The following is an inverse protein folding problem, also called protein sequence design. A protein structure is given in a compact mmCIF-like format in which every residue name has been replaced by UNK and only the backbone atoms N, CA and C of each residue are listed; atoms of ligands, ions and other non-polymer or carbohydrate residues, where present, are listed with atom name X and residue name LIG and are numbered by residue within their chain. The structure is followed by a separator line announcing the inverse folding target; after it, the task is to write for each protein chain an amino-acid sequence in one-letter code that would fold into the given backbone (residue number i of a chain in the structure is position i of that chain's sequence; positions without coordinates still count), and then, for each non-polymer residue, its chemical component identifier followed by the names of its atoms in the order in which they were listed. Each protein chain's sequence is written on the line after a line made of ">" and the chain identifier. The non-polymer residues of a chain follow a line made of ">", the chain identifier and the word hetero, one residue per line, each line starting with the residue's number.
data_IF_769669010084
#
_entry.id   IF_769669010084
#
_cell.length_a   1.000
_cell.length_b   1.000
_cell.length_c   1.000
_cell.angle_alpha   90.00
_cell.angle_beta   90.00
_cell.angle_gamma   90.00
#
_symmetry.space_group_name_H-M   'P 1'
#
loop_
_entity.id
_entity.type
_entity.pdbx_description
1 polymer ?
#
# COMPACT_ATOMS: atom_id res chain seq x y z
N UNK A 1 -8.84 -12.39 -26.91
CA UNK A 1 -7.84 -11.67 -27.83
C UNK A 1 -6.12 -12.55 -27.10
N UNK A 2 -6.09 -13.48 -26.96
CA UNK A 2 -5.27 -14.60 -28.18
C UNK A 2 -3.95 -14.46 -28.17
N UNK A 3 -3.27 -15.29 -27.17
CA UNK A 3 -1.48 -15.91 -27.45
C UNK A 3 -1.87 -17.24 -28.00
N UNK A 4 -0.73 -17.17 -28.76
CA UNK A 4 -0.03 -18.32 -29.15
C UNK A 4 0.44 -19.21 -28.04
N UNK A 5 0.73 -21.13 -28.21
CA UNK A 5 0.98 -22.14 -27.25
C UNK A 5 2.32 -21.25 -26.87
N UNK A 6 3.26 -20.81 -28.11
CA UNK A 6 4.44 -20.25 -28.33
C UNK A 6 5.07 -19.16 -27.49
N UNK A 7 4.33 -18.51 -26.73
CA UNK A 7 4.74 -17.48 -26.25
C UNK A 7 4.83 -17.16 -24.62
N UNK A 8 5.26 -18.62 -24.24
CA UNK A 8 5.93 -18.88 -23.05
C UNK A 8 7.06 -18.73 -22.57
N UNK A 9 7.04 -17.59 -21.79
CA UNK A 9 8.52 -17.06 -21.01
C UNK A 9 8.86 -18.28 -19.66
N UNK A 10 10.14 -18.35 -19.82
CA UNK A 10 10.31 -18.84 -18.21
C UNK A 10 10.58 -17.76 -17.37
N UNK A 11 10.05 -17.04 -16.91
CA UNK A 11 10.49 -16.19 -15.78
C UNK A 11 10.71 -16.42 -14.88
N UNK A 12 12.11 -16.22 -14.00
CA UNK A 12 12.63 -16.43 -12.96
C UNK A 12 12.59 -15.44 -11.74
N UNK A 13 11.44 -14.62 -12.45
CA UNK A 13 10.98 -13.68 -11.49
C UNK A 13 9.86 -13.51 -10.77
N UNK A 14 9.07 -12.78 -9.69
CA UNK A 14 7.65 -13.19 -9.33
C UNK A 14 7.38 -11.92 -10.34
N UNK A 15 6.19 -12.37 -11.00
CA UNK A 15 5.54 -11.47 -12.09
C UNK A 15 3.59 -11.65 -11.20
N UNK A 16 3.35 -10.17 -11.45
CA UNK A 16 2.08 -9.62 -10.75
C UNK A 16 1.01 -9.54 -11.87
N UNK A 17 0.42 -10.15 -11.74
CA UNK A 17 -0.62 -9.91 -13.27
C UNK A 17 -2.02 -8.89 -12.40
N UNK A 18 -1.58 -8.07 -11.14
CA UNK A 18 -2.44 -6.78 -10.79
C UNK A 18 -2.15 -5.85 -11.54
N UNK A 19 -2.77 -5.16 -11.93
CA UNK A 19 -2.95 -3.87 -12.37
C UNK A 19 -2.77 -2.91 -10.95
N UNK A 20 -1.46 -2.31 -12.05
CA UNK A 20 -0.74 -1.14 -10.79
C UNK A 20 -1.56 -0.26 -10.53
N UNK A 21 -2.13 0.40 -9.29
CA UNK A 21 -3.20 1.51 -9.26
C UNK A 21 -2.97 2.92 -9.78
N UNK A 22 -4.13 2.97 -10.79
CA UNK A 22 -4.41 4.27 -11.53
C UNK A 22 -3.75 5.40 -11.62
N UNK A 23 -2.56 5.75 -10.93
CA UNK A 23 -1.95 7.24 -10.59
C UNK A 23 -1.60 7.83 -11.67
N UNK A 24 -2.02 9.10 -12.15
CA UNK A 24 -1.54 9.28 -13.25
C UNK A 24 0.17 9.91 -13.31
N UNK A 25 1.09 9.36 -12.76
CA UNK A 25 2.03 10.19 -12.27
C UNK A 25 3.03 9.48 -11.63
N UNK A 26 3.40 7.91 -12.43
CA UNK A 26 3.77 6.87 -11.11
C UNK A 26 5.86 6.67 -12.20
N UNK A 27 6.31 6.50 -11.29
CA UNK A 27 7.27 5.56 -11.72
C UNK A 27 7.10 3.99 -12.96
N UNK A 28 7.46 3.93 -14.17
CA UNK A 28 7.48 3.00 -15.08
C UNK A 28 8.12 1.93 -14.52
N UNK A 29 9.34 2.02 -14.16
CA UNK A 29 10.07 1.21 -13.10
C UNK A 29 11.24 1.81 -11.84
N UNK A 30 11.01 1.04 -11.36
CA UNK A 30 11.89 0.91 -9.93
C UNK A 30 13.31 -0.01 -10.03
N UNK A 31 14.21 0.49 -9.78
CA UNK A 31 15.35 -0.61 -9.81
C UNK A 31 15.85 -0.56 -8.43
N UNK A 32 16.30 -1.71 -7.85
CA UNK A 32 16.61 -1.77 -6.72
C UNK A 32 15.44 -1.35 -5.81
N UNK A 33 14.39 -2.23 -5.93
CA UNK A 33 13.10 -1.99 -4.95
C UNK A 33 12.96 -2.67 -3.83
N UNK A 34 12.74 -1.96 -2.59
CA UNK A 34 12.62 -1.89 -1.39
C UNK A 34 11.02 -2.09 -1.22
N UNK A 35 10.79 -3.55 -0.88
CA UNK A 35 9.15 -4.16 -1.15
C UNK A 35 9.11 -4.26 0.18
N UNK A 36 7.47 -3.68 0.54
CA UNK A 36 6.96 -3.90 1.54
C UNK A 36 5.94 -4.33 1.84
N UNK A 37 5.13 -5.83 2.61
CA UNK A 37 3.97 -6.35 2.20
C UNK A 37 3.21 -5.89 3.82
N UNK A 38 2.49 -5.24 3.04
CA UNK A 38 1.25 -4.04 4.15
C UNK A 38 0.07 -5.28 4.70
N UNK A 39 -0.49 -5.40 5.82
CA UNK A 39 -1.78 -6.31 5.91
C UNK A 39 -2.54 -5.60 6.52
N UNK A 40 -2.16 -3.77 6.75
CA UNK A 40 -3.53 -2.93 7.40
C UNK A 40 -3.84 -1.98 6.43
N UNK A 41 -4.90 -1.38 6.43
CA UNK A 41 -5.55 -0.36 5.61
C UNK A 41 -4.52 1.01 5.75
N UNK A 42 -4.37 1.82 4.79
CA UNK A 42 -3.94 3.05 5.19
C UNK A 42 -4.90 4.14 4.77
N UNK A 43 -5.75 3.86 5.92
CA UNK A 43 -7.26 4.96 6.33
C UNK A 43 -7.13 5.68 7.76
N UNK A 44 -7.80 6.61 8.16
CA UNK A 44 -7.98 7.09 9.57
C UNK A 44 -8.86 5.51 9.85
N UNK A 45 -8.57 5.55 11.06
CA UNK A 45 -9.36 3.67 12.06
C UNK A 45 -10.06 4.82 12.15
N UNK A 46 -11.82 4.49 11.44
CA UNK A 46 -12.65 4.28 11.91
C UNK A 46 -12.83 3.63 13.41
N UNK A 47 -13.07 4.52 14.00
CA UNK A 47 -13.73 3.69 15.47
C UNK A 47 -14.74 3.11 15.63
N UNK A 48 -14.60 1.52 15.56
CA UNK A 48 -15.80 0.58 15.34
C UNK A 48 -16.66 0.98 16.88
N UNK A 49 -16.38 1.55 17.75
CA UNK A 49 -17.22 2.02 18.70
C UNK A 49 -18.04 3.55 18.30
N UNK A 50 -19.19 2.91 18.41
CA UNK A 50 -20.29 4.14 17.73
C UNK A 50 -20.22 5.48 18.82
N UNK A 51 -19.43 6.18 17.88
CA UNK A 51 -19.20 7.13 18.40
C UNK A 51 -19.76 8.58 17.48
N UNK A 52 -21.02 8.51 17.86
CA UNK A 52 -22.24 9.63 17.12
C UNK A 52 -21.12 11.22 17.32
N UNK A 53 -19.96 11.56 16.33
CA UNK A 53 -19.36 12.78 16.55
C UNK A 53 -20.47 13.85 16.43
N UNK A 54 -20.46 14.59 17.69
CA UNK A 54 -21.42 14.89 17.71
C UNK A 54 -21.08 16.78 17.03
N UNK A 55 -20.93 16.91 16.18
CA UNK A 55 -20.54 17.92 15.88
C UNK A 55 -21.40 19.44 16.03
N UNK A 56 -20.99 20.04 17.07
CA UNK A 56 -21.87 21.14 17.82
C UNK A 56 -21.25 22.18 16.56
N UNK A 57 -20.15 22.33 16.25
CA UNK A 57 -19.86 23.50 15.34
C UNK A 57 -19.07 23.54 13.97
N UNK A 58 -19.16 24.06 12.89
CA UNK A 58 -18.77 24.35 11.81
C UNK A 58 -17.34 24.16 11.56
N UNK A 59 -16.60 24.85 12.58
CA UNK A 59 -15.25 25.05 12.72
C UNK A 59 -14.47 23.58 13.26
N UNK A 60 -15.63 22.54 13.97
CA UNK A 60 -14.67 20.98 14.49
C UNK A 60 -14.79 20.24 13.06
N UNK A 61 -15.58 20.47 12.21
CA UNK A 61 -15.55 19.73 10.65
C UNK A 61 -14.20 19.74 9.80
N UNK A 62 -13.68 21.47 10.14
CA UNK A 62 -12.72 21.31 8.89
C UNK A 62 -11.44 21.20 10.06
N UNK A 63 -11.55 20.77 11.43
CA UNK A 63 -10.49 20.12 12.06
C UNK A 63 -10.42 18.69 12.12
N UNK A 64 -11.61 18.38 12.13
CA UNK A 64 -11.19 16.30 11.98
C UNK A 64 -11.11 16.48 10.30
N UNK A 65 -11.36 17.18 9.72
CA UNK A 65 -10.65 16.10 8.12
C UNK A 65 -9.29 17.13 7.75
N UNK A 66 -8.96 17.70 8.79
CA UNK A 66 -7.26 18.12 8.59
C UNK A 66 -6.61 17.24 9.43
N UNK A 67 -7.33 16.61 10.43
CA UNK A 67 -6.99 15.54 11.49
C UNK A 67 -6.55 14.38 10.93
N UNK A 68 -7.70 13.72 9.70
CA UNK A 68 -7.74 13.06 8.98
C UNK A 68 -6.35 12.76 7.50
N UNK A 69 -6.44 13.89 7.35
CA UNK A 69 -4.92 14.33 6.67
C UNK A 69 -3.95 14.08 6.83
N UNK A 70 -3.95 14.31 8.05
CA UNK A 70 -2.46 14.46 8.83
C UNK A 70 -2.61 12.94 9.33
N UNK A 71 -3.06 12.79 9.37
CA UNK A 71 -2.88 11.05 9.92
C UNK A 71 -2.42 10.39 8.80
N UNK A 72 -3.16 10.30 7.77
CA UNK A 72 -2.56 9.82 6.79
C UNK A 72 -1.32 10.09 5.95
N UNK A 73 -0.86 11.39 5.95
CA UNK A 73 0.41 11.81 5.11
C UNK A 73 1.65 11.63 7.26
N UNK A 74 1.09 11.18 7.77
CA UNK A 74 1.94 10.74 8.94
C UNK A 74 2.24 9.48 8.36
N UNK A 75 1.48 8.75 8.30
CA UNK A 75 1.75 7.31 8.08
C UNK A 75 2.43 7.12 6.78
N UNK A 76 2.26 7.99 5.43
CA UNK A 76 3.39 7.88 4.64
C UNK A 76 4.93 8.26 4.86
N UNK A 77 4.65 9.57 6.15
CA UNK A 77 5.93 9.63 6.38
C UNK A 77 7.03 8.55 6.73
N UNK A 78 5.97 7.82 7.31
CA UNK A 78 7.11 7.17 8.26
C UNK A 78 7.66 5.58 7.37
N UNK A 79 6.59 5.76 6.25
CA UNK A 79 7.12 4.63 4.98
C UNK A 79 8.08 5.57 4.15
N UNK A 80 8.41 6.18 3.92
CA UNK A 80 9.01 6.98 3.01
C UNK A 80 10.21 7.16 3.58
N UNK A 81 10.35 7.25 5.33
CA UNK A 81 11.49 7.51 6.02
C UNK A 81 12.44 6.47 6.24
N UNK A 82 11.92 5.13 5.72
CA UNK A 82 12.86 3.66 5.68
C UNK A 82 13.36 3.81 4.68
N UNK A 83 12.32 4.09 3.86
CA UNK A 83 13.33 4.73 1.91
C UNK A 83 12.23 2.49 1.09
N UNK A 84 11.10 2.62 1.59
CA UNK A 84 10.27 2.18 0.89
C UNK A 84 10.16 2.27 -0.67
N UNK A 85 9.91 1.82 -1.64
CA UNK A 85 10.14 1.93 -3.43
C UNK A 85 8.62 1.28 -3.61
N UNK A 86 8.53 0.12 -2.66
CA UNK A 86 7.49 -0.63 -3.34
C UNK A 86 6.26 -1.23 -2.58
N UNK A 87 5.00 -0.80 -2.19
CA UNK A 87 4.44 -0.79 -1.41
C UNK A 87 3.31 -2.23 -1.60
N UNK A 88 2.77 -3.33 -1.01
CA UNK A 88 2.05 -4.05 -1.42
C UNK A 88 1.18 -4.61 -0.62
N UNK A 89 -0.42 -4.36 -0.94
CA UNK A 89 -1.58 -3.74 -0.15
C UNK A 89 -2.36 -5.76 -0.36
N UNK A 90 -2.34 -6.31 1.42
CA UNK A 90 -3.48 -7.25 1.42
C UNK A 90 -4.57 -6.63 0.79
N UNK A 91 -5.58 -8.00 0.20
CA UNK A 91 -7.05 -7.65 -0.20
C UNK A 91 -7.60 -8.09 1.32
N UNK A 92 -8.17 -6.87 1.82
CA UNK A 92 -9.03 -6.85 2.70
C UNK A 92 -10.82 -7.47 2.64
N UNK A 93 -11.35 -8.59 2.84
CA UNK A 93 -12.65 -8.57 2.87
C UNK A 93 -13.51 -7.25 2.83
N UNK A 94 -13.17 -6.45 3.62
CA UNK A 94 -14.01 -4.72 4.18
C UNK A 94 -12.96 -3.89 3.32
N UNK A 95 -14.23 -3.27 2.77
CA UNK A 95 -14.27 -1.92 2.24
C UNK A 95 -12.78 -1.09 1.88
N UNK A 96 -12.76 -0.67 0.88
CA UNK A 96 -11.58 0.10 -0.12
C UNK A 96 -10.65 0.38 0.86
N UNK A 97 -9.29 -0.13 0.63
CA UNK A 97 -8.49 -0.08 1.36
C UNK A 97 -7.63 1.25 1.39
N UNK A 98 -8.09 2.18 0.22
CA UNK A 98 -7.31 3.49 -0.06
C UNK A 98 -8.52 4.57 -0.83
N UNK A 99 -8.64 5.32 -0.16
CA UNK A 99 -9.01 6.64 -0.83
C UNK A 99 -7.95 7.02 -1.88
N UNK A 100 -8.88 7.61 -3.30
CA UNK A 100 -8.02 8.79 -3.99
C UNK A 100 -7.03 9.78 -3.19
N UNK A 101 -7.24 10.22 -1.82
CA UNK A 101 -6.79 11.04 -1.64
C UNK A 101 -5.07 10.00 -1.07
N UNK A 102 -5.45 9.02 -0.57
CA UNK A 102 -3.86 8.22 -0.16
C UNK A 102 -3.07 7.69 -1.44
N UNK A 103 -3.74 7.63 -2.26
CA UNK A 103 -3.13 7.39 -3.52
C UNK A 103 -2.46 8.30 -3.93
N UNK A 104 -3.35 9.17 -4.09
CA UNK A 104 -2.39 10.66 -4.91
C UNK A 104 -1.20 11.12 -4.00
N UNK A 105 -1.19 10.97 -2.41
CA UNK A 105 -0.37 11.23 -1.60
C UNK A 105 0.96 9.83 -1.66
N UNK A 106 0.83 9.27 -1.91
CA UNK A 106 1.44 8.07 -2.30
C UNK A 106 2.32 8.15 -3.66
N UNK A 107 1.81 8.02 -4.53
CA UNK A 107 2.54 8.91 -5.89
C UNK A 107 2.95 10.11 -6.01
N UNK A 108 3.05 10.71 -5.50
CA UNK A 108 3.45 12.36 -4.89
C UNK A 108 4.85 12.10 -3.75
N UNK A 109 5.14 11.16 -3.01
CA UNK A 109 5.67 10.27 -2.38
C UNK A 109 7.25 9.41 -3.30
N UNK A 110 6.46 8.92 -4.62
CA UNK A 110 6.88 8.43 -5.47
C UNK A 110 6.83 6.96 -4.72
N UNK A 111 6.28 6.46 -4.49
CA UNK A 111 6.37 4.99 -3.58
C UNK A 111 5.38 4.43 -4.60
N UNK A 112 5.65 2.79 -5.36
CA UNK A 112 4.65 2.48 -6.23
C UNK A 112 3.93 1.36 -5.14
N UNK A 113 2.44 1.59 -5.42
CA UNK A 113 1.28 0.52 -5.07
C UNK A 113 0.89 0.05 -5.76
N UNK A 114 0.89 -1.67 -5.08
CA UNK A 114 0.37 -2.48 -5.58
C UNK A 114 -0.89 -2.78 -5.04
N UNK A 115 -2.07 -3.06 -5.17
CA UNK A 115 -3.15 -3.01 -4.27
C UNK A 115 -4.13 -4.56 -4.63
N UNK A 116 -4.35 -4.96 -4.15
CA UNK A 116 -5.38 -6.58 -3.86
C UNK A 116 -4.76 -7.51 -4.24
N UNK A 117 -3.23 -7.77 -3.22
CA UNK A 117 -2.94 -9.19 -3.27
C UNK A 117 -3.66 -9.87 -2.18
N UNK A 118 -3.71 -11.36 -2.85
CA UNK A 118 -4.63 -12.72 -2.31
C UNK A 118 -3.85 -12.75 -1.13
N UNK A 119 -4.52 -13.23 0.07
CA UNK A 119 -3.76 -13.77 1.20
C UNK A 119 -3.03 -15.10 1.21
N UNK A 120 -3.43 -16.07 -0.25
CA UNK A 120 -2.76 -16.89 -1.11
C UNK A 120 -1.41 -16.58 -1.12
N UNK A 121 -1.30 -15.18 -2.22
CA UNK A 121 -0.15 -14.78 -2.26
C UNK A 121 0.94 -14.55 -2.06
N UNK A 122 0.54 -14.04 -1.11
CA UNK A 122 1.49 -13.23 0.40
C UNK A 122 2.56 -14.12 1.07
N UNK A 123 2.20 -15.80 1.30
CA UNK A 123 3.01 -16.44 1.83
C UNK A 123 4.22 -16.84 0.81
N UNK A 124 3.47 -16.66 -0.50
CA UNK A 124 4.87 -16.86 -1.98
C UNK A 124 5.48 -15.54 -2.15
N UNK A 125 5.46 -14.01 -1.80
CA UNK A 125 5.93 -13.48 -2.11
C UNK A 125 6.89 -13.37 -1.44
N UNK A 126 6.38 -13.30 0.49
CA UNK A 126 7.65 -13.40 1.61
C UNK A 126 7.96 -14.00 1.13
N UNK A 127 8.31 -15.70 0.83
CA UNK A 127 9.17 -16.32 0.50
C UNK A 127 10.52 -15.65 -0.77
N UNK A 128 9.67 -15.27 -1.64
CA UNK A 128 10.52 -15.07 -2.72
C UNK A 128 11.04 -13.83 -2.42
N UNK A 129 10.43 -13.01 -1.62
CA UNK A 129 11.20 -11.76 -1.89
C UNK A 129 12.20 -11.58 -0.15
N UNK A 130 11.67 -12.48 0.45
CA UNK A 130 12.80 -12.54 1.85
C UNK A 130 12.04 -11.48 2.59
N UNK A 131 10.92 -11.38 2.67
CA UNK A 131 10.37 -10.05 3.46
C UNK A 131 9.32 -10.28 3.95
N UNK A 132 9.18 -10.10 5.49
CA UNK A 132 8.00 -9.81 6.30
C UNK A 132 6.65 -9.13 6.25
N UNK A 133 5.53 -9.45 6.24
CA UNK A 133 3.99 -8.85 6.37
C UNK A 133 4.41 -8.50 7.57
N UNK A 134 3.61 -6.91 7.19
CA UNK A 134 3.76 -5.45 8.37
C UNK A 134 2.49 -5.62 8.38
N UNK A 135 1.86 -5.93 10.09
CA UNK A 135 -0.02 -5.99 10.84
C UNK A 135 0.05 -4.61 10.50
N UNK A 136 1.05 -3.78 11.97
CA UNK A 136 0.91 -2.72 12.24
C UNK A 136 1.96 -1.65 11.95
N UNK A 137 1.87 -0.66 11.59
CA UNK A 137 2.50 0.79 11.57
C UNK A 137 3.86 0.93 12.37
N UNK A 138 3.24 0.93 13.75
CA UNK A 138 4.65 0.48 14.29
C UNK A 138 5.41 -0.52 14.12
N UNK A 139 5.49 -1.51 13.75
CA UNK A 139 6.04 -2.83 13.18
C UNK A 139 7.12 -2.69 11.95
N UNK A 140 6.73 -1.37 11.78
CA UNK A 140 7.46 -1.09 10.35
C UNK A 140 8.89 -0.28 10.82
N UNK A 141 9.74 -1.55 10.16
CA UNK A 141 11.39 -2.29 10.34
C UNK A 141 11.84 -2.10 9.50
N UNK A 142 12.89 -1.54 9.30
CA UNK A 142 14.09 -1.45 7.78
C UNK A 142 14.53 -2.72 7.79
N UNK A 143 14.36 -4.12 8.85
CA UNK A 143 14.39 -5.37 8.67
C UNK A 143 13.45 -6.34 7.82
N UNK A 144 12.13 -5.72 7.83
CA UNK A 144 10.83 -6.29 7.53
C UNK A 144 11.14 -5.89 6.02
N UNK A 145 11.57 -5.51 4.93
CA UNK A 145 11.90 -4.77 3.80
C UNK A 145 12.35 -6.20 3.18
N UNK A 146 11.84 -6.21 2.04
CA UNK A 146 12.22 -7.22 1.16
C UNK A 146 12.91 -6.17 -0.26
N UNK A 147 13.86 -7.01 -0.72
CA UNK A 147 14.70 -6.98 -1.54
C UNK A 147 14.59 -7.52 -3.16
N UNK A 148 14.30 -6.58 -4.12
CA UNK A 148 14.39 -7.14 -5.36
C UNK A 148 15.05 -6.04 -6.20
N UNK A 149 16.14 -7.03 -6.83
CA UNK A 149 16.97 -6.59 -7.62
C UNK A 149 16.63 -7.05 -9.16
#
# INVERSE_FOLDING_TARGET
>A
MGVIVDDTAWVKSLVFDKKISHSASRPTGVENAKIVVIQFQILTPKTDIEQSIVISDYTQMDRILKEERNYILGMIRKIKGIGCNVLLIQKSIHRDEMTDLSLNCLTQAKILVIKDVECVEIEFITKTLNCLPVANIEHFRAKKLGFAY
#
